data_IF_907354139430
#
_entry.id   IF_907354139430
#
_cell.length_a   1.000
_cell.length_b   1.000
_cell.length_c   1.000
_cell.angle_alpha   90.00
_cell.angle_beta   90.00
_cell.angle_gamma   90.00
#
_symmetry.space_group_name_H-M   'P 1'
#
loop_
_entity.id
_entity.type
_entity.pdbx_description
1 polymer ?
#
# COMPACT_ATOMS: atom_id res chain seq x y z
N UNK A 1 6.36 10.00 -10.56
CA UNK A 1 7.23 10.96 -10.42
C UNK A 1 7.28 10.68 -9.43
N UNK A 2 7.98 10.23 -8.57
CA UNK A 2 8.22 10.14 -7.26
C UNK A 2 9.83 10.90 -6.57
N UNK A 3 9.70 10.99 -5.55
CA UNK A 3 11.00 12.21 -5.38
C UNK A 3 11.94 10.55 -4.53
N UNK A 4 12.99 11.25 -4.63
CA UNK A 4 14.42 10.32 -3.31
C UNK A 4 14.60 11.75 -3.10
N UNK A 5 15.52 11.68 -2.28
CA UNK A 5 16.13 12.65 -1.61
C UNK A 5 17.11 12.85 -2.14
N UNK A 6 17.60 13.11 -3.33
CA UNK A 6 18.77 12.92 -4.19
C UNK A 6 18.31 13.54 -5.47
N UNK A 7 16.84 14.01 -5.49
CA UNK A 7 16.66 14.84 -7.19
C UNK A 7 16.90 14.56 -8.23
N UNK A 8 16.92 13.24 -8.64
CA UNK A 8 17.08 12.54 -9.99
C UNK A 8 15.52 12.05 -10.70
N UNK A 9 15.41 12.08 -11.44
CA UNK A 9 14.40 11.67 -12.34
C UNK A 9 14.83 10.21 -12.52
N UNK A 10 14.59 9.40 -11.35
CA UNK A 10 14.46 8.21 -11.76
C UNK A 10 12.75 7.55 -12.32
N UNK A 11 12.94 6.78 -13.53
CA UNK A 11 11.88 5.86 -13.51
C UNK A 11 12.00 4.81 -12.78
N UNK A 12 10.78 4.66 -11.77
CA UNK A 12 10.87 3.66 -11.04
C UNK A 12 10.17 2.47 -11.97
N UNK A 13 11.24 1.33 -12.01
CA UNK A 13 11.03 0.04 -12.86
C UNK A 13 10.91 -0.98 -11.58
N UNK A 14 11.01 -0.92 -10.50
CA UNK A 14 11.13 -1.14 -9.37
C UNK A 14 9.76 -1.52 -8.29
N UNK A 15 8.99 -2.30 -8.23
CA UNK A 15 7.38 -2.29 -7.78
C UNK A 15 8.31 -1.97 -6.08
N UNK A 16 9.23 -2.41 -5.67
CA UNK A 16 9.58 -2.71 -4.64
C UNK A 16 9.99 -1.78 -3.85
N UNK A 17 10.18 -0.24 -5.02
CA UNK A 17 10.29 1.09 -4.47
C UNK A 17 9.34 2.26 -4.52
N UNK A 18 8.26 1.25 -5.16
CA UNK A 18 6.99 2.38 -5.01
C UNK A 18 6.61 2.72 -3.81
N UNK A 19 6.07 4.26 -3.74
CA UNK A 19 5.38 4.38 -2.34
C UNK A 19 3.73 3.95 -2.43
N UNK A 20 3.21 3.52 -3.56
CA UNK A 20 1.71 3.29 -3.44
C UNK A 20 1.71 2.48 -4.58
N UNK A 21 0.38 1.65 -4.57
CA UNK A 21 0.14 0.89 -5.00
C UNK A 21 -1.72 1.01 -5.33
N UNK A 22 -2.38 0.25 -6.99
CA UNK A 22 -3.65 0.03 -6.80
C UNK A 22 -4.05 -1.08 -5.54
N UNK A 23 -5.52 -1.52 -5.53
CA UNK A 23 -6.44 -2.20 -5.18
C UNK A 23 -5.13 -3.93 -5.51
N UNK A 24 -5.99 -4.02 -6.87
CA UNK A 24 -5.15 -5.04 -8.09
C UNK A 24 -3.58 -5.15 -7.68
N UNK A 25 -3.02 -4.10 -7.69
CA UNK A 25 -1.82 -4.42 -7.62
C UNK A 25 -0.74 -5.16 -6.64
N UNK A 26 -1.50 -4.73 -5.14
CA UNK A 26 -1.24 -5.37 -3.94
C UNK A 26 -2.04 -6.79 -3.80
N UNK A 27 -2.92 -6.99 -4.35
CA UNK A 27 -3.46 -8.43 -4.96
C UNK A 27 -2.59 -9.12 -5.67
N UNK A 28 -1.81 -8.63 -6.72
CA UNK A 28 -0.75 -9.73 -7.56
C UNK A 28 0.81 -9.73 -6.42
N UNK A 29 0.78 -8.77 -6.03
CA UNK A 29 2.02 -8.53 -5.27
C UNK A 29 1.33 -9.77 -4.16
N UNK A 30 0.58 -10.19 -3.43
CA UNK A 30 0.47 -10.97 -2.63
C UNK A 30 0.26 -12.37 -2.95
N UNK A 31 0.17 -12.41 -4.11
CA UNK A 31 -0.18 -13.85 -4.59
C UNK A 31 -2.05 -13.81 -5.23
N UNK A 32 -2.35 -13.45 -6.30
CA UNK A 32 -3.52 -12.73 -6.81
C UNK A 32 -4.56 -14.59 -6.96
N UNK A 33 -3.79 -15.69 -6.64
CA UNK A 33 -4.80 -17.11 -6.54
C UNK A 33 -5.11 -17.39 -5.03
N UNK A 34 -4.57 -16.90 -4.45
CA UNK A 34 -4.82 -16.57 -2.59
C UNK A 34 -5.43 -15.35 -2.21
N UNK A 35 -5.02 -14.28 -2.87
CA UNK A 35 -5.59 -12.72 -2.32
C UNK A 35 -6.30 -12.34 -3.80
N UNK A 36 -7.52 -11.97 -3.43
CA UNK A 36 -8.18 -11.12 -4.91
C UNK A 36 -8.28 -9.88 -4.10
N UNK A 37 -8.47 -8.95 -5.48
CA UNK A 37 -8.59 -7.57 -5.25
C UNK A 37 -9.70 -7.30 -4.26
N UNK A 38 -11.24 -7.93 -4.47
CA UNK A 38 -12.24 -7.64 -3.45
C UNK A 38 -11.94 -7.78 -2.10
N UNK A 39 -11.04 -8.99 -1.38
CA UNK A 39 -10.37 -8.82 -0.27
C UNK A 39 -9.28 -7.79 -0.01
N UNK A 40 -9.01 -7.25 -0.71
CA UNK A 40 -8.06 -6.05 -0.51
C UNK A 40 -8.66 -5.07 -0.24
N UNK A 41 -9.88 -4.69 -1.51
CA UNK A 41 -11.01 -3.89 -1.31
C UNK A 41 -11.66 -3.68 0.16
N UNK A 42 -12.03 -5.04 0.56
CA UNK A 42 -12.39 -4.98 1.80
C UNK A 42 -11.51 -4.54 3.23
N UNK A 43 -10.14 -4.86 2.71
CA UNK A 43 -8.97 -3.94 3.81
C UNK A 43 -9.25 -2.48 3.97
N UNK A 44 -9.27 -2.42 2.49
CA UNK A 44 -9.52 -0.59 2.07
C UNK A 44 -10.53 -0.01 3.12
N UNK A 45 -12.08 -0.61 3.00
CA UNK A 45 -13.02 -0.21 3.66
C UNK A 45 -12.82 -0.38 5.16
N UNK A 46 -12.26 -1.11 5.76
CA UNK A 46 -12.47 -2.07 7.04
C UNK A 46 -11.10 -1.00 7.89
N UNK A 47 -10.31 -0.18 6.83
CA UNK A 47 -9.02 0.33 7.50
C UNK A 47 -8.09 -0.64 7.78
N UNK A 48 -7.91 -1.81 7.41
CA UNK A 48 -6.93 -2.90 7.87
C UNK A 48 -5.70 -2.39 7.16
N UNK A 49 -5.67 -2.09 6.05
CA UNK A 49 -4.24 -1.92 5.36
C UNK A 49 -4.19 0.17 5.30
N UNK A 50 -2.80 0.85 5.26
CA UNK A 50 -2.96 2.27 5.02
C UNK A 50 -3.18 2.75 3.89
N UNK A 51 -3.88 3.38 3.88
CA UNK A 51 -3.92 4.26 2.70
C UNK A 51 -3.99 5.55 2.40
N UNK A 52 -3.95 6.34 1.19
CA UNK A 52 -3.84 7.92 0.81
C UNK A 52 -4.75 8.06 0.12
N UNK A 53 -5.64 9.32 0.09
CA UNK A 53 -6.56 9.73 -0.59
C UNK A 53 -5.78 10.66 -1.54
N UNK A 54 -5.25 10.42 -2.81
CA UNK A 54 -5.34 11.11 -3.99
C UNK A 54 -6.24 12.07 -4.89
N UNK A 55 -6.70 13.12 -4.68
CA UNK A 55 -7.53 13.77 -5.39
C UNK A 55 -8.94 12.77 -5.16
N UNK A 56 -9.68 12.50 -6.00
CA UNK A 56 -11.04 11.10 -5.57
C UNK A 56 -10.67 10.10 -5.95
N UNK A 57 -9.70 9.37 -5.78
CA UNK A 57 -9.05 7.94 -5.62
C UNK A 57 -8.26 7.68 -4.18
N UNK A 58 -8.57 6.85 -3.87
CA UNK A 58 -8.16 5.61 -2.62
C UNK A 58 -6.61 4.24 -2.97
N UNK A 59 -5.36 5.20 -2.55
CA UNK A 59 -5.21 4.26 -3.19
C UNK A 59 -3.90 3.54 -1.85
N UNK A 60 -3.33 2.43 -1.91
CA UNK A 60 -2.74 1.20 -0.71
C UNK A 60 -1.17 2.35 -0.61
N UNK A 61 -0.94 2.59 0.50
CA UNK A 61 0.49 3.27 0.63
C UNK A 61 1.06 2.21 1.50
N UNK A 62 2.56 1.37 0.18
CA UNK A 62 2.62 0.67 0.68
C UNK A 62 4.05 1.34 1.19
N UNK A 63 4.55 2.81 1.09
CA UNK A 63 5.53 3.14 2.17
C UNK A 63 5.21 2.93 3.74
N UNK A 64 3.81 2.71 3.86
CA UNK A 64 3.43 2.93 5.36
C UNK A 64 3.84 1.59 5.81
N UNK A 65 2.97 0.54 5.17
CA UNK A 65 3.15 -0.71 5.06
C UNK A 65 4.59 -1.58 5.60
N UNK A 66 5.65 -0.98 4.48
CA UNK A 66 7.26 -1.30 5.03
C UNK A 66 6.99 -0.96 6.13
N UNK A 67 7.44 0.29 6.67
CA UNK A 67 7.75 0.87 7.85
C UNK A 67 7.58 0.27 9.27
N UNK A 68 5.89 0.09 9.06
CA UNK A 68 4.96 -1.26 9.77
C UNK A 68 5.84 -2.31 10.16
N UNK A 69 6.06 -3.19 8.93
CA UNK A 69 6.97 -4.29 9.18
C UNK A 69 8.43 -4.10 9.77
N UNK A 70 9.16 -3.04 9.31
CA UNK A 70 10.18 -2.89 9.30
C UNK A 70 10.54 -2.25 11.27
N UNK A 71 9.02 -2.04 11.88
CA UNK A 71 8.85 -2.02 13.13
C UNK A 71 8.88 -3.11 13.75
N UNK A 72 8.38 -4.26 12.96
CA UNK A 72 7.92 -5.64 13.62
C UNK A 72 6.75 -5.74 13.88
N UNK A 73 6.00 -4.70 13.38
CA UNK A 73 3.96 -5.32 12.90
C UNK A 73 4.27 -6.31 12.43
N UNK A 74 3.55 -7.57 12.89
CA UNK A 74 3.61 -9.15 12.22
C UNK A 74 2.01 -9.18 11.51
N UNK A 75 0.98 -8.54 12.67
CA UNK A 75 -0.53 -8.45 11.93
C UNK A 75 -0.86 -6.97 11.92
N UNK A 76 -1.62 -6.81 10.87
CA UNK A 76 -2.75 -6.05 10.34
C UNK A 76 -4.42 -6.27 10.73
N UNK A 77 -5.17 -5.47 11.66
CA UNK A 77 -5.92 -5.61 11.96
C UNK A 77 -6.78 -4.25 11.42
N UNK A 78 -8.73 -5.02 11.39
CA UNK A 78 -9.65 -3.87 11.03
C UNK A 78 -9.63 -2.56 11.99
N UNK A 79 -9.15 -1.69 11.52
CA UNK A 79 -9.75 -0.58 12.30
C UNK A 79 -8.00 0.35 12.59
N UNK A 80 -6.67 -0.59 12.35
CA UNK A 80 -5.36 0.15 12.90
C UNK A 80 -5.02 1.41 11.90
N UNK A 81 -6.11 1.78 11.11
CA UNK A 81 -5.68 2.83 10.51
C UNK A 81 -6.88 3.97 9.81
N UNK A 82 -7.98 3.89 10.97
CA UNK A 82 -9.24 4.31 11.25
C UNK A 82 -8.91 6.25 11.43
N UNK A 83 -7.79 6.13 12.16
CA UNK A 83 -7.50 7.63 12.82
C UNK A 83 -6.99 8.38 11.71
N UNK A 84 -6.45 7.97 10.36
CA UNK A 84 -5.65 8.50 9.01
C UNK A 84 -6.50 8.92 8.37
#
# INVERSE_FOLDING_TARGET
MGLTPEGGPERITDFRSAPFCTQLVLAEMLGIQDITEDVVRGWVETHTIPTVKIGRRRIINLHRIRKDLDRGKTVFCQGDYADE
#
